data_IF_130612449167
#
_entry.id   IF_130612449167
#
_cell.length_a   1.000
_cell.length_b   1.000
_cell.length_c   1.000
_cell.angle_alpha   90.00
_cell.angle_beta   90.00
_cell.angle_gamma   90.00
#
_symmetry.space_group_name_H-M   'P 1'
#
loop_
_entity.id
_entity.type
_entity.pdbx_description
1 polymer ?
#
# COMPACT_ATOMS: atom_id res chain seq x y z
N UNK A 1 -37.43 -16.83 11.56
CA UNK A 1 -36.32 -15.89 12.28
C UNK A 1 -35.30 -16.60 12.51
N UNK A 2 -34.38 -16.09 12.01
CA UNK A 2 -33.12 -16.34 11.37
C UNK A 2 -32.34 -15.71 13.17
N UNK A 3 -31.55 -16.88 13.66
CA UNK A 3 -30.45 -16.58 14.97
C UNK A 3 -29.86 -15.35 14.67
N UNK A 4 -29.54 -14.63 15.20
CA UNK A 4 -28.81 -13.43 15.15
C UNK A 4 -27.21 -13.60 16.04
N UNK A 5 -26.45 -14.44 15.09
CA UNK A 5 -25.26 -14.52 15.07
C UNK A 5 -24.67 -13.56 16.11
N UNK A 6 -24.38 -13.54 17.06
CA UNK A 6 -23.50 -12.10 17.65
C UNK A 6 -22.21 -11.47 17.64
N UNK A 7 -21.84 -10.85 16.91
CA UNK A 7 -20.69 -9.77 15.87
C UNK A 7 -19.53 -10.74 16.92
N UNK A 8 -18.94 -11.43 16.53
CA UNK A 8 -17.41 -11.51 17.32
C UNK A 8 -16.58 -10.38 17.41
N UNK A 9 -16.10 -10.32 19.03
CA UNK A 9 -14.94 -9.06 19.31
C UNK A 9 -13.00 -9.24 18.36
N UNK A 10 -13.26 -8.29 17.50
CA UNK A 10 -12.05 -8.34 16.77
C UNK A 10 -11.14 -7.49 17.26
N UNK A 11 -9.74 -7.48 17.82
CA UNK A 11 -8.85 -6.24 17.49
C UNK A 11 -7.87 -6.36 16.54
N UNK A 12 -7.63 -5.21 15.90
CA UNK A 12 -6.35 -5.18 15.34
C UNK A 12 -5.43 -4.60 15.54
N UNK A 13 -4.21 -4.76 15.89
CA UNK A 13 -2.83 -4.04 16.51
C UNK A 13 -2.21 -3.21 15.46
N UNK A 14 -1.81 -2.98 15.63
CA UNK A 14 -0.49 -1.85 15.29
C UNK A 14 0.32 -0.78 16.29
N UNK A 15 1.41 -0.48 16.43
CA UNK A 15 2.20 0.40 17.22
C UNK A 15 3.26 1.50 15.97
N UNK A 16 3.02 1.46 14.67
CA UNK A 16 3.40 2.14 13.81
C UNK A 16 2.64 3.00 12.70
N UNK A 17 1.25 2.06 12.59
CA UNK A 17 0.78 2.55 11.47
C UNK A 17 -0.19 4.17 12.59
N UNK A 18 -0.82 5.00 11.36
CA UNK A 18 -1.78 6.06 11.65
C UNK A 18 -3.16 5.28 11.82
N UNK A 19 -3.64 6.07 12.81
CA UNK A 19 -5.24 5.20 13.41
C UNK A 19 -6.18 5.64 12.12
N UNK A 20 -5.94 6.26 10.97
CA UNK A 20 -6.92 6.35 9.55
C UNK A 20 -5.89 6.05 8.17
N UNK A 21 -5.31 4.68 8.59
CA UNK A 21 -4.57 3.72 7.61
C UNK A 21 -5.31 3.47 6.94
N UNK A 22 -4.85 3.36 5.70
CA UNK A 22 -5.57 2.70 4.25
C UNK A 22 -6.02 1.33 4.27
N UNK A 23 -4.94 0.63 4.82
CA UNK A 23 -5.29 -0.96 4.87
C UNK A 23 -6.12 -1.44 5.96
N UNK A 24 -5.49 -0.81 6.92
CA UNK A 24 -5.92 -0.67 8.54
C UNK A 24 -7.37 -0.58 8.65
N UNK A 25 -7.39 1.05 8.79
CA UNK A 25 -8.97 1.21 9.53
C UNK A 25 -9.70 1.66 7.91
N UNK A 26 -9.32 2.08 7.21
CA UNK A 26 -10.17 2.16 5.77
C UNK A 26 -10.73 1.00 5.21
N UNK A 27 -10.33 0.03 5.12
CA UNK A 27 -10.73 -1.13 4.82
C UNK A 27 -10.75 -2.24 5.16
N UNK A 28 -9.63 -2.82 6.09
CA UNK A 28 -10.03 -3.92 6.74
C UNK A 28 -10.70 -4.08 8.08
N UNK A 29 -10.90 -2.73 8.85
CA UNK A 29 -11.36 -2.51 9.94
C UNK A 29 -12.95 -2.55 9.70
N UNK A 30 -13.15 -1.57 9.09
CA UNK A 30 -14.43 -0.62 8.41
C UNK A 30 -15.34 -2.15 7.72
N UNK A 31 -14.65 -2.82 7.03
CA UNK A 31 -14.96 -4.01 6.05
C UNK A 31 -15.94 -4.73 7.49
N UNK A 32 -15.06 -5.23 8.21
CA UNK A 32 -15.38 -6.11 9.80
C UNK A 32 -16.52 -5.69 10.56
N UNK A 33 -16.36 -4.18 10.74
CA UNK A 33 -17.39 -3.62 11.06
C UNK A 33 -18.63 -3.39 10.59
N UNK A 34 -18.66 -3.54 9.41
CA UNK A 34 -20.05 -3.77 8.20
C UNK A 34 -20.20 -4.88 8.08
N UNK A 35 -19.82 -5.62 8.00
CA UNK A 35 -20.40 -7.43 8.58
C UNK A 35 -20.85 -7.66 9.91
N UNK A 36 -20.81 -6.73 10.46
CA UNK A 36 -21.37 -6.98 12.05
C UNK A 36 -20.21 -7.37 13.07
N UNK A 37 -18.95 -7.60 13.31
CA UNK A 37 -18.38 -7.86 14.26
C UNK A 37 -17.97 -6.60 14.93
N UNK A 38 -17.95 -6.52 16.41
CA UNK A 38 -17.56 -5.87 17.61
C UNK A 38 -15.51 -5.48 17.05
N UNK A 39 -15.12 -4.66 16.38
CA UNK A 39 -13.89 -4.00 15.61
C UNK A 39 -12.94 -3.18 16.62
N UNK A 40 -12.30 -3.84 17.51
CA UNK A 40 -11.31 -2.61 18.17
C UNK A 40 -9.64 -2.44 17.27
N UNK A 41 -9.46 -0.67 17.09
CA UNK A 41 -8.16 -0.92 16.42
C UNK A 41 -7.13 -0.37 17.74
N UNK A 42 -6.06 -0.78 18.08
CA UNK A 42 -5.06 -0.60 19.01
C UNK A 42 -4.08 -0.04 18.29
N UNK A 43 -3.70 1.54 18.47
CA UNK A 43 -2.75 2.39 17.92
C UNK A 43 -1.72 3.00 18.85
N UNK A 44 -0.48 3.52 18.76
CA UNK A 44 0.30 4.20 19.35
C UNK A 44 0.33 5.53 19.15
N UNK A 45 -0.19 6.38 18.78
CA UNK A 45 -0.41 7.92 18.23
C UNK A 45 -0.40 8.69 19.25
N UNK A 46 -1.09 8.83 20.10
CA UNK A 46 -0.99 9.69 21.53
C UNK A 46 -2.10 10.77 21.14
N UNK A 47 -3.19 10.18 20.69
CA UNK A 47 -4.36 11.29 20.31
C UNK A 47 -5.48 10.52 20.98
N UNK A 48 -5.63 9.94 21.94
CA UNK A 48 -6.43 9.15 22.57
C UNK A 48 -7.53 8.78 22.09
N UNK A 49 -8.22 7.72 22.60
CA UNK A 49 -9.77 6.44 22.42
C UNK A 49 -10.44 7.86 21.26
N UNK A 50 -11.15 6.54 20.49
CA UNK A 50 -11.79 7.55 19.47
C UNK A 50 -13.16 6.16 18.98
N UNK A 51 -14.23 6.93 18.55
CA UNK A 51 -15.27 5.41 17.93
C UNK A 51 -15.49 6.10 16.50
N UNK A 52 -15.51 5.59 15.68
CA UNK A 52 -15.34 5.79 14.09
C UNK A 52 -15.96 4.67 12.91
N UNK A 53 -17.17 5.11 12.42
CA UNK A 53 -17.31 3.84 11.32
C UNK A 53 -17.84 2.41 11.73
N UNK A 54 -18.12 2.78 13.16
CA UNK A 54 -18.69 1.65 13.87
C UNK A 54 -17.03 0.76 14.31
N UNK A 55 -15.56 1.24 14.38
CA UNK A 55 -14.69 1.02 15.14
C UNK A 55 -13.84 1.83 16.07
N UNK A 56 -13.89 1.16 17.36
CA UNK A 56 -13.41 1.34 18.26
C UNK A 56 -11.92 1.92 18.46
N UNK A 57 -11.24 2.74 18.41
CA UNK A 57 -10.38 2.88 18.07
C UNK A 57 -9.34 3.21 19.68
N UNK A 58 -8.58 2.81 20.17
CA UNK A 58 -7.50 2.26 21.66
C UNK A 58 -6.10 2.87 21.31
N UNK A 59 -6.14 3.64 21.91
CA UNK A 59 -4.76 4.95 21.54
C UNK A 59 -3.80 4.18 23.10
N UNK A 60 -2.39 3.66 22.74
CA UNK A 60 -1.71 3.46 23.87
C UNK A 60 -0.75 4.69 24.12
N UNK A 61 -0.03 5.37 23.40
CA UNK A 61 0.31 6.34 23.81
C UNK A 61 1.50 6.71 22.72
N UNK A 62 2.31 7.65 22.31
CA UNK A 62 3.16 7.60 21.01
C UNK A 62 4.67 7.56 21.69
N UNK A 63 5.30 6.70 20.82
CA UNK A 63 6.68 6.06 21.13
C UNK A 63 7.37 7.47 21.21
N UNK A 64 8.34 7.34 22.26
CA UNK A 64 9.50 7.96 22.58
C UNK A 64 10.69 8.26 21.65
N UNK A 65 10.76 6.98 21.14
CA UNK A 65 11.97 6.32 19.73
C UNK A 65 11.20 5.35 19.35
N UNK A 66 12.19 4.74 18.34
CA UNK A 66 12.33 3.29 17.95
C UNK A 66 12.56 2.18 18.80
N UNK A 67 12.99 2.37 20.00
CA UNK A 67 13.73 1.28 20.63
C UNK A 67 12.29 1.01 21.84
N UNK A 68 11.89 2.49 22.41
CA UNK A 68 10.49 2.61 23.01
C UNK A 68 9.13 1.46 22.35
N UNK A 69 8.96 2.09 20.94
CA UNK A 69 8.26 1.39 19.72
C UNK A 69 8.48 -0.06 19.99
N UNK A 70 9.68 -0.73 19.96
CA UNK A 70 10.00 -2.22 20.06
C UNK A 70 9.59 -2.79 21.21
N UNK A 71 9.74 -2.07 22.06
CA UNK A 71 9.34 -2.74 23.49
C UNK A 71 8.22 -2.06 24.60
N UNK A 72 8.55 -0.85 25.02
CA UNK A 72 7.35 -0.14 25.83
C UNK A 72 6.00 -0.26 25.02
N UNK A 73 6.00 0.08 23.86
CA UNK A 73 4.89 0.24 23.24
C UNK A 73 4.29 -1.00 22.64
N UNK A 74 5.42 -2.38 22.48
CA UNK A 74 4.48 -3.35 22.26
C UNK A 74 3.90 -3.72 23.49
N UNK A 75 4.61 -3.64 24.61
CA UNK A 75 4.12 -4.33 26.24
C UNK A 75 2.59 -3.55 26.56
N UNK A 76 2.55 -2.36 25.65
CA UNK A 76 0.75 -1.28 26.07
C UNK A 76 0.13 -1.89 25.47
N UNK A 77 0.40 -2.26 23.87
CA UNK A 77 -0.34 -2.89 23.30
C UNK A 77 -1.07 -4.17 23.68
N UNK A 78 0.43 -4.79 23.76
CA UNK A 78 -0.06 -6.28 24.32
C UNK A 78 -1.20 -6.71 25.77
N UNK A 79 -0.82 -5.34 26.70
CA UNK A 79 -1.94 -5.06 27.86
C UNK A 79 -3.41 -4.77 27.20
N UNK A 80 -3.61 -3.79 25.87
CA UNK A 80 -4.64 -3.22 25.68
C UNK A 80 -5.56 -4.77 25.29
N UNK A 81 -4.78 -5.40 24.16
CA UNK A 81 -4.92 -6.26 23.92
C UNK A 81 -5.74 -7.82 24.25
N UNK A 82 -5.30 -7.56 25.64
CA UNK A 82 -5.31 -8.41 26.60
C UNK A 82 -6.96 -8.13 27.32
N UNK A 83 -7.01 -6.40 27.75
CA UNK A 83 -8.14 -6.15 28.41
C UNK A 83 -9.19 -6.63 27.44
N UNK A 84 -9.34 -6.01 25.96
CA UNK A 84 -10.35 -6.24 25.24
C UNK A 84 -11.15 -7.91 25.41
N UNK A 85 -10.04 -8.61 25.11
CA UNK A 85 -10.34 -10.34 25.29
C UNK A 85 -11.23 -10.23 24.11
N UNK A 86 -10.15 -10.33 23.26
CA UNK A 86 -10.82 -10.58 21.42
C UNK A 86 -10.74 -12.13 20.98
N UNK A 87 -11.98 -12.20 20.49
CA UNK A 87 -11.70 -13.75 19.70
C UNK A 87 -10.71 -13.80 18.66
N UNK A 88 -10.31 -12.77 17.64
CA UNK A 88 -9.39 -12.48 16.97
C UNK A 88 -8.57 -11.52 17.30
N UNK A 89 -7.54 -11.60 17.06
CA UNK A 89 -6.01 -10.53 17.71
C UNK A 89 -5.52 -10.48 16.14
N UNK A 90 -5.69 -9.47 15.18
CA UNK A 90 -5.08 -9.14 13.49
C UNK A 90 -3.87 -8.22 13.86
N UNK A 91 -2.76 -8.44 13.67
CA UNK A 91 -1.18 -8.11 13.70
C UNK A 91 -0.62 -7.52 12.50
N UNK A 92 -0.34 -5.87 12.47
CA UNK A 92 0.01 -5.61 11.75
C UNK A 92 1.71 -5.14 11.73
N UNK A 93 2.32 -5.32 12.23
CA UNK A 93 3.92 -4.89 12.34
C UNK A 93 4.84 -6.16 12.68
N UNK A 94 5.76 -6.55 12.21
CA UNK A 94 6.74 -7.55 13.08
C UNK A 94 7.14 -7.11 14.66
N UNK A 95 7.12 -6.03 15.21
CA UNK A 95 7.53 -6.48 16.24
C UNK A 95 6.06 -6.74 17.30
N UNK A 96 5.26 -6.76 16.71
CA UNK A 96 4.17 -7.24 17.50
C UNK A 96 4.11 -8.68 17.52
N UNK A 97 5.30 -9.58 16.42
CA UNK A 97 4.99 -11.54 16.62
C UNK A 97 5.45 -11.79 18.14
N UNK A 98 5.96 -11.52 19.24
CA UNK A 98 5.85 -11.61 20.34
C UNK A 98 4.90 -11.55 21.15
N UNK A 99 3.89 -10.38 20.84
CA UNK A 99 2.47 -10.37 21.45
C UNK A 99 1.86 -11.49 20.91
N UNK A 100 1.50 -11.49 19.41
CA UNK A 100 0.62 -12.39 18.97
C UNK A 100 0.81 -13.95 19.36
N UNK A 101 1.96 -14.23 19.94
CA UNK A 101 2.50 -15.70 20.65
C UNK A 101 1.70 -15.73 22.17
N UNK A 102 2.06 -14.43 22.13
CA UNK A 102 1.17 -14.47 23.95
C UNK A 102 -0.04 -14.81 24.05
N UNK A 103 -0.77 -14.00 23.07
CA UNK A 103 -2.13 -13.65 22.86
C UNK A 103 -2.71 -15.50 22.26
N UNK A 104 -1.93 -15.98 21.42
CA UNK A 104 -2.34 -17.34 21.04
C UNK A 104 -2.12 -18.39 22.07
N UNK A 105 -1.02 -18.18 23.01
CA UNK A 105 -1.40 -18.77 24.24
C UNK A 105 -2.29 -18.83 24.90
N UNK A 106 -2.91 -17.38 25.01
CA UNK A 106 -4.06 -17.40 25.91
C UNK A 106 -5.52 -17.69 25.38
N UNK A 107 -5.44 -19.15 24.27
CA UNK A 107 -6.42 -19.06 23.53
C UNK A 107 -6.80 -18.08 22.39
N UNK A 108 -6.11 -17.24 22.13
CA UNK A 108 -6.92 -16.18 21.71
C UNK A 108 -6.33 -16.54 19.68
N UNK A 109 -7.12 -16.56 19.11
CA UNK A 109 -6.96 -16.32 17.23
C UNK A 109 -6.05 -15.53 16.72
N UNK A 110 -5.04 -15.57 15.92
CA UNK A 110 -3.89 -14.55 15.98
C UNK A 110 -3.53 -14.62 14.60
N UNK A 111 -4.07 -13.40 13.59
CA UNK A 111 -3.52 -13.39 12.50
C UNK A 111 -2.26 -12.60 12.05
N UNK A 112 -1.56 -12.55 11.48
CA UNK A 112 -0.70 -11.75 11.15
C UNK A 112 -0.73 -10.79 9.76
N UNK A 113 -0.36 -9.89 9.55
CA UNK A 113 -0.67 -9.75 8.29
C UNK A 113 0.71 -9.10 7.67
N UNK A 114 1.08 -9.41 7.03
CA UNK A 114 2.71 -9.42 6.30
C UNK A 114 2.47 -8.01 5.28
N UNK A 115 2.55 -7.05 5.38
CA UNK A 115 2.27 -5.35 4.71
C UNK A 115 3.75 -5.36 3.84
N UNK A 116 5.10 -6.01 4.31
CA UNK A 116 6.06 -6.04 3.57
C UNK A 116 7.04 -7.03 3.89
N UNK A 117 7.84 -7.85 3.03
CA UNK A 117 9.24 -8.48 3.54
C UNK A 117 9.99 -7.96 4.24
N UNK A 118 9.29 -7.66 5.72
CA UNK A 118 10.32 -6.65 6.68
C UNK A 118 12.06 -7.43 6.63
N UNK A 119 12.09 -8.71 6.67
CA UNK A 119 13.64 -9.47 6.65
C UNK A 119 14.26 -8.45 5.04
N UNK A 120 13.63 -9.18 4.02
CA UNK A 120 14.42 -8.60 2.86
C UNK A 120 14.20 -7.14 2.79
N UNK A 121 13.42 -6.06 3.30
CA UNK A 121 13.72 -5.11 3.45
C UNK A 121 14.54 -4.37 3.77
N UNK A 122 14.90 -5.19 5.35
CA UNK A 122 16.36 -4.90 5.97
C UNK A 122 17.31 -5.10 4.86
N UNK A 123 17.55 -5.83 3.79
CA UNK A 123 18.70 -5.92 3.23
C UNK A 123 18.82 -5.04 2.23
N UNK A 124 17.87 -4.58 1.87
CA UNK A 124 17.78 -3.60 0.69
C UNK A 124 18.28 -1.94 1.47
N UNK A 125 18.73 -2.03 2.31
CA UNK A 125 18.80 -0.52 3.30
C UNK A 125 20.14 -0.81 2.73
N UNK A 126 21.08 -0.17 1.63
CA UNK A 126 21.96 -0.24 0.92
C UNK A 126 23.25 1.21 2.04
N UNK A 127 22.32 1.56 2.28
CA UNK A 127 23.14 2.70 3.76
C UNK A 127 24.12 2.02 4.99
N UNK A 128 22.96 0.73 5.23
CA UNK A 128 24.04 -0.14 6.34
C UNK A 128 24.97 -1.03 5.94
N UNK A 129 25.68 -0.93 6.91
CA UNK A 129 26.84 -2.19 6.82
C UNK A 129 26.58 -3.59 6.11
N UNK A 130 26.70 -4.10 5.28
CA UNK A 130 26.06 -5.53 5.02
C UNK A 130 26.34 -6.41 5.97
N UNK A 131 27.24 -6.26 6.99
CA UNK A 131 27.33 -7.06 8.69
C UNK A 131 25.97 -6.73 9.35
N UNK A 132 25.92 -5.65 9.34
CA UNK A 132 24.45 -5.03 9.94
C UNK A 132 23.15 -5.55 9.82
N UNK A 133 23.17 -5.54 8.19
CA UNK A 133 21.82 -5.81 7.69
C UNK A 133 21.61 -6.90 7.67
N UNK A 134 22.83 -8.11 7.82
CA UNK A 134 22.40 -9.60 8.09
C UNK A 134 22.09 -9.96 9.34
N UNK A 135 22.91 -8.86 10.64
CA UNK A 135 22.47 -9.11 11.96
C UNK A 135 21.44 -9.08 12.30
N UNK A 136 20.34 -7.80 11.60
CA UNK A 136 19.27 -7.67 12.31
C UNK A 136 18.26 -8.50 11.25
N UNK A 137 18.40 -8.74 9.54
CA UNK A 137 17.48 -9.43 9.04
C UNK A 137 17.23 -10.46 9.57
N UNK A 138 18.28 -11.41 9.68
CA UNK A 138 18.70 -13.29 10.33
C UNK A 138 17.73 -13.45 11.41
N UNK A 139 17.79 -12.62 12.76
CA UNK A 139 16.68 -12.91 13.77
C UNK A 139 15.66 -12.43 13.69
N UNK A 140 15.44 -11.35 12.72
CA UNK A 140 13.89 -11.20 12.41
C UNK A 140 13.17 -12.41 11.47
N UNK A 141 13.84 -12.86 10.86
CA UNK A 141 13.04 -14.16 9.47
C UNK A 141 13.09 -15.35 10.39
N UNK A 142 13.48 -15.52 11.42
CA UNK A 142 13.61 -16.47 12.13
C UNK A 142 12.52 -16.73 13.46
N UNK A 143 12.35 -14.94 14.13
CA UNK A 143 11.74 -14.84 14.95
C UNK A 143 9.80 -15.28 13.97
N UNK A 144 9.64 -13.83 12.45
CA UNK A 144 8.75 -14.79 11.60
C UNK A 144 8.25 -15.40 11.34
N UNK A 145 9.42 -16.77 11.00
CA UNK A 145 8.81 -18.07 11.01
C UNK A 145 8.35 -18.56 12.05
N UNK A 146 9.28 -18.81 13.58
CA UNK A 146 9.05 -19.10 14.30
C UNK A 146 7.00 -18.77 14.75
N UNK A 147 6.59 -17.41 14.97
CA UNK A 147 5.93 -17.41 15.27
C UNK A 147 4.93 -17.11 13.97
N UNK A 148 4.72 -17.35 12.87
CA UNK A 148 3.91 -17.41 12.24
C UNK A 148 3.52 -18.58 11.84
N UNK A 149 4.46 -19.90 12.10
CA UNK A 149 3.90 -21.15 12.23
C UNK A 149 3.09 -21.52 13.10
N UNK A 150 2.88 -20.56 14.24
CA UNK A 150 1.73 -20.66 15.18
C UNK A 150 0.71 -20.01 15.22
N UNK A 151 0.74 -19.34 14.82
CA UNK A 151 -0.28 -18.57 14.03
C UNK A 151 -1.83 -19.00 13.37
N UNK A 152 -2.74 -18.70 13.78
CA UNK A 152 -3.99 -19.45 12.75
C UNK A 152 -3.80 -19.08 11.49
N UNK A 153 -3.49 -18.01 11.01
CA UNK A 153 -3.25 -17.53 9.49
C UNK A 153 -2.08 -16.42 9.47
N UNK A 154 -1.41 -16.56 8.27
CA UNK A 154 -0.83 -14.84 7.31
C UNK A 154 -1.77 -14.66 6.79
N UNK A 155 -1.88 -13.35 6.65
CA UNK A 155 -2.26 -12.50 5.37
C UNK A 155 -1.11 -11.90 4.62
N UNK A 156 -1.27 -11.94 3.74
CA UNK A 156 0.06 -11.63 3.21
C UNK A 156 -0.42 -10.66 2.03
N UNK A 157 -0.16 -9.28 1.98
CA UNK A 157 -0.57 -8.16 1.01
C UNK A 157 -0.15 -8.23 -0.53
N UNK A 158 0.77 -9.09 -0.92
CA UNK A 158 0.82 -9.35 -2.55
C UNK A 158 1.37 -10.71 -2.57
N UNK A 159 1.23 -11.29 -3.76
CA UNK A 159 1.09 -12.72 -4.25
C UNK A 159 2.97 -13.20 -3.85
N UNK A 160 3.77 -12.41 -4.10
CA UNK A 160 5.06 -12.76 -3.74
C UNK A 160 5.26 -13.08 -2.51
N UNK A 161 4.93 -11.98 -1.40
CA UNK A 161 5.06 -12.34 -0.09
C UNK A 161 4.40 -13.85 0.39
N UNK A 162 2.84 -14.05 -0.82
CA UNK A 162 2.23 -15.02 0.07
C UNK A 162 3.13 -16.70 -0.62
N UNK A 163 3.87 -16.55 -1.54
CA UNK A 163 4.78 -17.36 -2.26
C UNK A 163 5.77 -17.54 -1.21
N UNK A 164 6.22 -16.69 -0.28
CA UNK A 164 7.24 -16.78 0.77
C UNK A 164 6.86 -17.86 1.97
N UNK A 165 5.70 -17.43 2.56
CA UNK A 165 5.01 -18.31 3.56
C UNK A 165 4.51 -19.49 3.12
N UNK A 166 4.08 -20.11 1.82
CA UNK A 166 3.54 -21.21 1.09
C UNK A 166 4.93 -22.15 0.87
N UNK A 167 6.16 -21.81 0.50
CA UNK A 167 7.41 -22.28 0.25
C UNK A 167 7.49 -22.24 1.94
N UNK A 168 7.48 -21.83 3.11
CA UNK A 168 7.60 -22.28 4.24
C UNK A 168 6.33 -23.21 5.06
N UNK A 169 5.40 -23.48 3.89
CA UNK A 169 4.69 -24.35 4.38
C UNK A 169 3.83 -23.87 6.16
N UNK A 170 3.73 -22.57 5.62
CA UNK A 170 2.17 -21.68 7.00
C UNK A 170 1.72 -21.43 6.13
N UNK A 171 0.14 -21.58 6.29
CA UNK A 171 -1.26 -21.04 6.35
C UNK A 171 -0.89 -19.70 6.16
N UNK A 172 -1.29 -19.44 4.13
CA UNK A 172 -0.95 -18.19 4.65
C UNK A 172 -2.80 -17.67 3.30
N UNK A 173 -3.13 -16.73 3.71
CA UNK A 173 -4.00 -15.56 2.28
C UNK A 173 -3.24 -14.61 1.50
N UNK A 174 -3.77 -14.64 0.53
CA UNK A 174 -3.58 -13.44 0.06
C UNK A 174 -4.62 -12.40 -0.18
N UNK A 175 -4.23 -11.28 0.25
CA UNK A 175 -5.22 -10.03 0.38
C UNK A 175 -4.49 -8.85 0.29
N UNK A 176 -4.87 -8.36 -1.24
CA UNK A 176 -4.06 -7.37 -1.61
C UNK A 176 -4.31 -5.58 -1.47
N UNK A 177 -3.91 -4.75 -1.35
CA UNK A 177 -3.83 -3.46 -0.50
C UNK A 177 -4.95 -2.73 -2.20
N UNK A 178 -5.75 -3.64 -2.67
CA UNK A 178 -6.61 -2.73 -4.14
C UNK A 178 -7.54 -1.39 -3.61
N UNK A 179 -7.70 -0.48 -4.75
CA UNK A 179 -8.14 0.57 -4.33
C UNK A 179 -9.54 0.10 -4.40
N UNK A 180 -10.42 0.97 -3.27
CA UNK A 180 -12.08 1.16 -3.38
C UNK A 180 -12.79 1.61 -4.54
N UNK A 181 -13.38 1.06 -4.77
CA UNK A 181 -14.63 0.98 -6.03
C UNK A 181 -14.92 2.94 -5.61
N UNK A 182 -15.05 3.73 -6.69
CA UNK A 182 -16.09 4.82 -7.32
C UNK A 182 -14.78 5.98 -6.18
N UNK A 183 -13.78 5.52 -5.43
CA UNK A 183 -13.01 6.44 -4.52
C UNK A 183 -12.32 7.51 -5.41
N UNK A 184 -11.59 7.05 -6.66
CA UNK A 184 -10.93 7.42 -7.20
C UNK A 184 -11.43 7.58 -9.10
N UNK A 185 -12.22 7.35 -9.30
CA UNK A 185 -13.30 7.67 -10.23
C UNK A 185 -13.50 8.86 -11.08
N UNK A 186 -13.29 9.06 -12.10
CA UNK A 186 -14.01 10.11 -12.68
C UNK A 186 -14.62 10.19 -14.04
N UNK A 187 -15.92 11.14 -13.64
CA UNK A 187 -16.94 10.88 -14.61
C UNK A 187 -16.41 11.88 -15.60
N UNK A 188 -15.89 12.60 -15.85
CA UNK A 188 -14.85 13.48 -16.75
C UNK A 188 -14.65 13.45 -17.79
N UNK A 189 -15.21 13.87 -19.02
CA UNK A 189 -14.95 13.35 -20.40
C UNK A 189 -13.42 13.42 -20.70
N UNK A 190 -13.28 12.39 -21.52
CA UNK A 190 -11.77 12.79 -22.13
C UNK A 190 -11.65 13.82 -23.13
N UNK A 191 -12.13 14.28 -23.18
CA UNK A 191 -11.63 15.52 -24.09
C UNK A 191 -11.44 16.84 -23.04
N UNK A 192 -11.46 16.21 -21.61
CA UNK A 192 -11.36 17.08 -20.40
C UNK A 192 -10.07 17.26 -20.40
N UNK A 193 -9.49 16.11 -20.68
CA UNK A 193 -7.82 16.03 -20.38
C UNK A 193 -6.66 17.17 -20.85
N UNK A 194 -5.90 17.08 -20.13
CA UNK A 194 -4.74 18.09 -20.77
C UNK A 194 -3.90 17.65 -20.67
N UNK A 195 -2.80 18.75 -21.80
CA UNK A 195 -1.40 17.73 -21.48
C UNK A 195 -0.69 17.41 -20.61
N UNK A 196 -0.81 17.11 -19.56
CA UNK A 196 -0.60 16.77 -18.34
C UNK A 196 -0.87 15.20 -17.68
N UNK A 197 1.06 14.97 -17.15
CA UNK A 197 1.00 13.43 -16.62
C UNK A 197 0.69 13.85 -15.38
N UNK A 198 0.77 12.97 -14.10
CA UNK A 198 0.65 13.24 -12.81
C UNK A 198 1.77 11.68 -11.97
N UNK A 199 2.37 12.65 -11.04
CA UNK A 199 3.45 11.72 -9.61
C UNK A 199 2.56 12.29 -8.75
N UNK A 200 1.39 11.26 -7.81
CA UNK A 200 1.07 11.53 -6.65
C UNK A 200 1.78 10.41 -5.97
N UNK A 201 2.13 11.29 -4.93
CA UNK A 201 2.74 10.22 -3.63
C UNK A 201 4.18 10.87 -3.13
N UNK A 202 4.07 9.70 -1.98
CA UNK A 202 6.15 10.38 -1.57
C UNK A 202 7.22 10.54 -2.77
N UNK A 203 8.03 11.08 -2.56
CA UNK A 203 8.53 11.61 -3.67
C UNK A 203 10.29 11.42 -3.13
N UNK A 204 10.68 10.57 -3.49
CA UNK A 204 12.24 9.76 -3.31
C UNK A 204 13.23 9.77 -4.61
N UNK A 205 14.38 9.41 -4.09
CA UNK A 205 15.49 9.07 -5.51
C UNK A 205 14.79 7.81 -5.83
N UNK A 206 14.83 6.59 -5.03
CA UNK A 206 14.16 5.33 -5.15
C UNK A 206 12.69 4.91 -5.61
N UNK A 207 12.14 6.16 -5.78
CA UNK A 207 10.62 6.09 -6.72
C UNK A 207 11.25 6.88 -7.91
N UNK A 208 12.14 7.22 -8.38
CA UNK A 208 12.70 7.81 -9.37
C UNK A 208 12.62 9.05 -9.80
N UNK A 209 11.71 9.55 -8.78
CA UNK A 209 11.79 11.06 -9.56
C UNK A 209 12.74 12.10 -10.66
N UNK A 210 13.91 11.76 -9.83
CA UNK A 210 15.18 11.92 -10.91
C UNK A 210 14.73 11.90 -12.07
N UNK A 211 14.48 10.73 -12.45
CA UNK A 211 14.57 10.42 -14.03
C UNK A 211 12.65 11.12 -14.70
N UNK A 212 11.97 11.14 -13.95
CA UNK A 212 11.01 11.67 -14.25
C UNK A 212 11.02 12.91 -14.60
N UNK A 213 11.69 13.65 -13.63
CA UNK A 213 12.19 15.34 -14.04
C UNK A 213 13.24 15.63 -14.92
N UNK A 214 13.58 14.63 -14.77
CA UNK A 214 15.19 14.56 -16.25
C UNK A 214 13.91 14.29 -17.91
N UNK A 215 13.10 13.21 -17.35
CA UNK A 215 11.91 13.01 -18.95
C UNK A 215 11.85 14.29 -19.15
N UNK A 216 10.72 15.26 -18.64
CA UNK A 216 9.98 16.42 -19.03
C UNK A 216 11.08 17.65 -19.45
N UNK A 217 12.70 17.34 -19.60
CA UNK A 217 13.19 18.12 -20.17
C UNK A 217 13.21 17.69 -21.86
N UNK A 218 13.38 16.33 -21.94
CA UNK A 218 13.40 15.79 -23.18
C UNK A 218 12.30 15.45 -24.01
N UNK A 219 10.83 15.47 -23.16
CA UNK A 219 10.02 15.24 -23.77
C UNK A 219 9.29 16.44 -24.94
N UNK A 220 8.62 16.12 -26.02
CA UNK A 220 8.61 17.70 -27.09
C UNK A 220 7.27 17.69 -27.20
N UNK A 221 6.15 16.87 -26.69
CA UNK A 221 4.91 17.45 -26.47
C UNK A 221 4.38 18.43 -25.57
N UNK A 222 5.56 19.26 -24.76
CA UNK A 222 4.85 20.31 -24.44
C UNK A 222 3.86 19.74 -22.58
N UNK A 223 3.86 18.46 -22.46
CA UNK A 223 3.34 18.11 -21.36
C UNK A 223 3.93 18.94 -20.12
N UNK A 224 2.98 19.38 -19.36
CA UNK A 224 3.12 19.25 -17.92
C UNK A 224 3.51 17.71 -16.76
N UNK A 225 4.22 18.19 -16.07
CA UNK A 225 4.11 17.57 -14.57
C UNK A 225 3.10 17.83 -13.64
N UNK A 226 2.11 17.09 -13.23
CA UNK A 226 1.42 18.00 -11.95
C UNK A 226 2.32 16.26 -10.85
N UNK A 227 3.15 16.87 -9.74
CA UNK A 227 3.82 16.84 -9.10
C UNK A 227 3.07 16.87 -7.25
N UNK A 228 2.78 15.86 -7.01
CA UNK A 228 2.23 15.99 -5.48
C UNK A 228 2.63 15.17 -4.33
N UNK A 229 2.80 15.19 -3.76
CA UNK A 229 3.43 14.84 -2.24
C UNK A 229 4.63 15.08 -1.56
N UNK A 230 4.74 14.78 -0.39
CA UNK A 230 5.78 15.21 0.44
C UNK A 230 7.51 14.82 -0.24
N UNK A 231 8.75 15.48 -0.48
CA UNK A 231 9.60 15.48 -0.20
C UNK A 231 10.78 15.14 1.11
N UNK A 232 10.99 13.75 1.09
CA UNK A 232 11.69 13.33 2.67
C UNK A 232 12.80 13.92 2.19
N UNK A 233 13.27 13.78 1.61
CA UNK A 233 15.07 13.45 1.09
C UNK A 233 15.34 15.07 0.11
N UNK A 234 15.76 15.72 1.60
CA UNK A 234 15.79 17.37 1.06
C UNK A 234 17.43 17.79 0.13
N UNK A 235 17.94 16.94 -0.44
CA UNK A 235 18.92 16.38 -1.28
C UNK A 235 18.34 15.90 -3.09
N UNK A 236 17.37 15.30 -2.92
CA UNK A 236 16.67 15.06 -4.19
C UNK A 236 15.92 16.19 -4.35
N UNK A 237 14.87 17.11 -3.21
CA UNK A 237 14.56 18.44 -3.55
C UNK A 237 15.31 19.48 -4.38
N UNK A 238 16.21 19.41 -4.04
CA UNK A 238 17.24 20.37 -4.79
C UNK A 238 18.33 19.78 -6.13
N UNK A 239 17.96 18.40 -6.26
CA UNK A 239 18.70 17.80 -7.61
C UNK A 239 17.66 18.24 -8.55
N UNK A 240 16.23 17.59 -8.38
CA UNK A 240 15.58 18.07 -9.40
C UNK A 240 14.29 19.32 -9.29
N UNK A 241 14.65 20.53 -8.14
CA UNK A 241 14.51 22.05 -8.88
C UNK A 241 15.38 22.76 -9.60
N UNK A 242 17.15 21.97 -9.59
CA UNK A 242 17.82 22.38 -10.25
C UNK A 242 18.03 21.32 -11.41
N UNK A 243 16.94 20.66 -12.23
CA UNK A 243 17.19 19.86 -13.27
C UNK A 243 16.43 21.16 -14.30
N UNK A 244 16.42 21.21 -15.37
CA UNK A 244 16.17 21.61 -16.67
C UNK A 244 14.29 21.62 -16.60
N UNK A 245 14.04 20.40 -16.75
CA UNK A 245 12.71 19.03 -16.66
C UNK A 245 12.06 20.46 -15.45
N UNK A 246 12.45 20.46 -14.48
CA UNK A 246 11.55 21.41 -13.18
C UNK A 246 10.65 22.09 -13.69
N UNK A 247 11.21 22.79 -14.84
CA UNK A 247 10.48 24.39 -15.84
C UNK A 247 9.14 23.70 -16.06
N UNK A 248 8.89 22.75 -16.28
CA UNK A 248 7.91 21.80 -16.86
C UNK A 248 7.01 20.94 -16.00
N UNK A 249 7.49 21.78 -14.30
CA UNK A 249 6.43 20.80 -13.44
C UNK A 249 5.82 21.64 -12.93
N UNK A 250 4.69 21.27 -12.38
CA UNK A 250 3.50 21.74 -11.56
C UNK A 250 3.62 21.19 -9.67
N UNK A 251 4.63 21.92 -8.76
CA UNK A 251 4.23 22.04 -7.91
C UNK A 251 3.28 21.26 -7.24
N UNK A 252 2.59 20.66 -6.26
CA UNK A 252 1.11 20.65 -6.02
C UNK A 252 1.27 20.77 -4.35
N UNK A 253 2.55 20.45 -4.07
CA UNK A 253 2.64 20.23 -2.53
C UNK A 253 2.03 19.14 -1.60
N UNK A 254 1.11 19.15 -0.91
CA UNK A 254 0.31 17.71 -0.12
C UNK A 254 -0.87 17.62 -1.22
N UNK A 255 -1.42 16.60 -1.84
CA UNK A 255 -2.51 17.05 -2.39
C UNK A 255 -3.15 15.86 -1.52
N UNK A 256 -4.84 16.17 -0.96
CA UNK A 256 -5.86 15.05 -0.44
C UNK A 256 -6.29 14.53 -1.40
N UNK A 257 -7.10 13.22 -1.02
CA UNK A 257 -7.85 12.55 -1.64
C UNK A 257 -8.80 13.03 -2.78
N UNK A 258 -9.65 14.02 -2.43
CA UNK A 258 -10.26 14.82 -3.30
C UNK A 258 -9.92 15.61 -4.44
N UNK A 259 -8.45 16.58 -4.28
CA UNK A 259 -7.71 17.05 -4.92
C UNK A 259 -6.86 15.88 -5.90
N UNK A 260 -6.35 15.18 -5.76
CA UNK A 260 -6.27 14.08 -6.12
C UNK A 260 -7.07 13.84 -7.22
N UNK A 261 -8.29 13.42 -7.02
CA UNK A 261 -9.22 13.21 -8.17
C UNK A 261 -9.18 14.40 -8.80
N UNK A 262 -9.14 15.48 -8.53
CA UNK A 262 -9.37 16.34 -9.50
C UNK A 262 -7.95 16.29 -10.33
N UNK A 263 -7.03 16.05 -10.41
CA UNK A 263 -5.73 15.88 -10.51
C UNK A 263 -5.94 15.17 -11.58
N UNK A 264 -6.14 13.91 -11.24
CA UNK A 264 -6.71 12.67 -12.14
C UNK A 264 -7.37 13.15 -13.53
N UNK A 265 -8.81 13.41 -12.83
CA UNK A 265 -9.44 13.92 -14.15
C UNK A 265 -8.85 14.58 -14.97
N UNK A 266 -8.26 15.66 -14.92
CA UNK A 266 -7.71 16.62 -16.16
C UNK A 266 -6.11 16.04 -16.35
N UNK A 267 -5.41 15.30 -15.65
CA UNK A 267 -4.22 14.15 -16.51
C UNK A 267 -4.52 13.48 -17.34
N UNK A 268 -3.88 13.47 -18.24
CA UNK A 268 -3.75 12.70 -19.51
C UNK A 268 -3.19 11.12 -19.10
N UNK A 269 -1.77 10.84 -18.08
CA UNK A 269 -1.87 9.61 -17.91
C UNK A 269 -0.96 9.79 -16.23
N UNK A 270 -0.89 8.60 -15.63
CA UNK A 270 0.01 8.60 -14.50
C UNK A 270 1.83 7.49 -14.41
N UNK A 271 2.44 8.57 -13.75
CA UNK A 271 3.49 8.15 -13.70
C UNK A 271 3.90 6.93 -12.13
N UNK A 272 4.19 5.68 -12.43
CA UNK A 272 4.99 4.73 -11.65
C UNK A 272 6.03 4.03 -11.59
N UNK A 273 7.45 5.16 -12.17
CA UNK A 273 8.26 4.66 -12.72
C UNK A 273 9.86 4.38 -10.90
N UNK A 274 9.22 3.61 -10.77
CA UNK A 274 10.21 3.10 -9.11
C UNK A 274 11.52 2.56 -10.00
N UNK A 275 12.43 3.03 -8.91
CA UNK A 275 14.27 2.02 -9.41
C UNK A 275 14.01 0.77 -9.18
N UNK A 276 14.94 -0.22 -10.06
CA UNK A 276 14.85 -1.80 -9.59
C UNK A 276 15.99 -1.79 -8.14
N UNK A 277 14.69 -2.22 -7.16
CA UNK A 277 15.05 -2.35 -6.02
C UNK A 277 14.34 -3.94 -5.49
N UNK A 278 14.94 -4.95 -4.67
CA UNK A 278 14.13 -6.42 -4.56
C UNK A 278 12.87 -6.26 -4.27
N UNK A 279 12.76 -4.84 -3.43
CA UNK A 279 10.97 -4.76 -2.72
C UNK A 279 10.17 -4.06 -4.09
N UNK A 280 10.80 -3.06 -4.67
CA UNK A 280 9.94 -2.57 -5.95
C UNK A 280 9.45 -3.46 -6.73
N UNK A 281 10.81 -4.54 -7.62
CA UNK A 281 10.10 -5.33 -8.42
C UNK A 281 9.01 -6.39 -7.95
N UNK A 282 8.66 -6.72 -6.92
CA UNK A 282 7.76 -7.38 -6.27
C UNK A 282 6.20 -6.73 -5.40
N UNK A 283 6.87 -5.30 -5.26
CA UNK A 283 5.51 -4.81 -4.68
C UNK A 283 4.68 -4.28 -5.84
N UNK A 284 2.84 -3.99 -5.24
CA UNK A 284 1.97 -3.50 -6.23
C UNK A 284 1.88 -2.09 -5.55
N UNK A 285 2.18 -1.20 -5.97
CA UNK A 285 2.14 0.21 -5.34
C UNK A 285 0.40 0.67 -5.60
N UNK A 286 -0.03 1.01 -5.08
CA UNK A 286 -1.50 1.43 -4.72
C UNK A 286 -1.67 3.00 -5.89
N UNK A 287 -0.66 3.74 -6.12
CA UNK A 287 -0.94 4.27 -7.28
C UNK A 287 -0.92 4.16 -8.33
N UNK A 288 -0.70 3.21 -9.00
CA UNK A 288 -0.93 1.96 -10.35
C UNK A 288 -2.61 1.85 -9.88
N UNK A 289 -3.12 1.35 -9.44
CA UNK A 289 -4.47 1.13 -9.35
C UNK A 289 -4.95 2.40 -9.25
N UNK A 290 -4.62 3.40 -8.45
CA UNK A 290 -5.48 4.60 -8.51
C UNK A 290 -5.44 4.66 -9.83
N UNK A 291 -4.53 5.25 -10.51
CA UNK A 291 -4.48 5.66 -11.84
C UNK A 291 -5.39 4.90 -12.72
N UNK A 292 -5.51 3.57 -12.51
CA UNK A 292 -6.53 2.38 -13.67
C UNK A 292 -7.54 3.12 -12.89
N UNK A 293 -7.99 3.11 -11.81
CA UNK A 293 -9.30 2.90 -11.29
C UNK A 293 -9.80 4.37 -12.14
N UNK A 294 -8.68 5.67 -11.81
CA UNK A 294 -9.26 6.84 -12.88
C UNK A 294 -9.51 6.79 -14.14
N UNK A 295 -9.44 5.83 -14.89
CA UNK A 295 -9.36 5.29 -15.49
C UNK A 295 -8.07 6.51 -16.76
N UNK A 296 -6.64 6.44 -16.39
CA UNK A 296 -5.68 7.10 -16.71
C UNK A 296 -4.78 5.70 -17.17
N UNK A 297 -3.83 6.09 -18.68
CA UNK A 297 -3.01 5.05 -18.60
C UNK A 297 -1.98 5.21 -17.68
N UNK A 298 -1.20 4.17 -17.52
CA UNK A 298 -0.03 4.03 -16.54
C UNK A 298 1.42 3.84 -17.15
N UNK A 299 2.10 4.73 -16.88
CA UNK A 299 3.72 4.55 -17.33
C UNK A 299 4.64 3.96 -16.73
N UNK A 300 4.77 2.57 -16.42
CA UNK A 300 5.07 1.99 -15.24
C UNK A 300 6.94 1.33 -15.55
N UNK A 301 7.67 1.16 -14.53
CA UNK A 301 8.51 0.45 -14.61
C UNK A 301 8.34 -0.59 -15.56
N UNK A 302 9.33 -1.13 -16.00
CA UNK A 302 9.13 -2.68 -16.41
C UNK A 302 9.65 -3.73 -15.64
N UNK A 303 9.13 -3.62 -14.74
CA UNK A 303 9.21 -4.80 -13.94
C UNK A 303 8.51 -5.91 -14.39
N UNK A 304 8.88 -7.67 -14.02
CA UNK A 304 7.75 -8.85 -14.42
C UNK A 304 6.29 -8.44 -14.10
N UNK A 305 6.29 -8.57 -12.91
CA UNK A 305 4.92 -8.37 -12.06
C UNK A 305 4.26 -6.97 -12.93
N UNK A 306 4.85 -5.97 -13.27
CA UNK A 306 4.42 -4.54 -13.34
C UNK A 306 3.51 -5.09 -14.83
N UNK A 307 4.57 -5.33 -15.54
CA UNK A 307 4.18 -5.74 -17.12
C UNK A 307 3.03 -6.71 -17.29
N UNK A 308 3.28 -7.58 -16.33
CA UNK A 308 1.45 -8.54 -16.21
C UNK A 308 0.27 -7.52 -15.96
N UNK A 309 0.62 -6.99 -15.23
CA UNK A 309 -0.31 -5.69 -15.11
C UNK A 309 -0.67 -4.79 -15.54
N UNK A 310 0.11 -3.91 -16.58
CA UNK A 310 -0.62 -2.74 -17.09
C UNK A 310 -0.46 -3.30 -18.38
N UNK A 311 0.80 -4.30 -19.51
CA UNK A 311 0.58 -4.67 -20.79
C UNK A 311 -0.11 -5.62 -20.50
N UNK A 312 -0.57 -7.14 -19.78
CA UNK A 312 -1.04 -7.81 -20.06
C UNK A 312 -2.73 -7.28 -19.72
N UNK A 313 -3.12 -6.59 -19.23
CA UNK A 313 -4.47 -5.63 -19.21
C UNK A 313 -4.65 -4.29 -20.56
N UNK A 314 -3.60 -4.18 -21.20
CA UNK A 314 -3.44 -2.92 -22.06
C UNK A 314 -3.26 -1.70 -21.27
N UNK A 315 -3.21 -1.49 -20.38
CA UNK A 315 -3.98 0.32 -19.60
C UNK A 315 -2.49 0.41 -19.09
N UNK A 316 -1.48 0.79 -20.32
CA UNK A 316 -0.39 1.22 -20.08
C UNK A 316 0.78 0.94 -20.54
N UNK A 317 2.27 1.70 -20.65
CA UNK A 317 3.47 1.33 -21.23
C UNK A 317 4.46 1.17 -20.16
N UNK A 318 5.22 -0.43 -20.39
CA UNK A 318 6.20 -0.22 -19.46
C UNK A 318 7.67 0.33 -20.17
N UNK A 319 8.61 0.98 -19.51
CA UNK A 319 9.57 1.33 -19.68
C UNK A 319 10.56 1.35 -18.50
N UNK A 320 11.75 1.84 -19.43
CA UNK A 320 13.10 1.44 -18.21
C UNK A 320 13.10 2.94 -17.60
N UNK A 321 13.01 1.94 -16.16
CA UNK A 321 13.03 3.79 -14.95
C UNK A 321 14.41 4.30 -14.77
N UNK A 322 15.47 3.94 -15.43
CA UNK A 322 16.08 4.30 -15.40
C UNK A 322 17.03 5.39 -16.76
N UNK A 323 16.05 5.26 -17.68
CA UNK A 323 16.08 6.04 -18.77
C UNK A 323 15.62 7.28 -18.72
N UNK A 324 15.96 8.17 -18.73
CA UNK A 324 14.75 9.61 -18.66
C UNK A 324 13.90 9.58 -20.74
N UNK A 325 15.13 9.22 -21.25
CA UNK A 325 14.58 9.43 -22.84
C UNK A 325 12.99 8.12 -22.91
N UNK A 326 13.24 6.89 -22.34
CA UNK A 326 12.16 5.82 -22.82
C UNK A 326 11.05 6.55 -21.73
N UNK A 327 11.13 7.39 -20.83
CA UNK A 327 9.99 8.06 -19.79
C UNK A 327 8.89 9.01 -20.65
N UNK A 328 10.32 9.78 -21.34
CA UNK A 328 9.78 11.27 -22.28
C UNK A 328 9.49 10.54 -23.33
N UNK A 329 9.54 9.39 -24.14
CA UNK A 329 8.77 8.73 -25.18
C UNK A 329 7.28 8.27 -24.82
N UNK A 330 7.50 7.52 -23.87
CA UNK A 330 6.20 6.88 -23.59
C UNK A 330 5.16 8.32 -23.37
N UNK A 331 5.37 9.48 -22.97
CA UNK A 331 4.86 10.77 -22.27
C UNK A 331 4.50 11.36 -24.03
N UNK A 332 5.49 11.44 -24.61
CA UNK A 332 5.27 12.08 -26.21
C UNK A 332 4.16 11.05 -26.84
N UNK A 333 4.42 9.99 -26.86
CA UNK A 333 3.57 8.89 -27.15
C UNK A 333 1.97 9.17 -27.40
N UNK A 334 1.66 9.04 -25.58
CA UNK A 334 0.42 8.98 -25.49
C UNK A 334 -0.57 10.19 -25.10
N UNK A 335 0.48 11.41 -25.70
CA UNK A 335 0.33 13.16 -25.77
C UNK A 335 -0.40 12.72 -27.44
N UNK A 336 0.79 12.29 -28.31
CA UNK A 336 0.42 12.41 -29.45
C UNK A 336 -0.76 11.73 -30.34
N UNK A 337 -1.16 10.35 -29.26
CA UNK A 337 -1.94 9.38 -29.71
C UNK A 337 -3.31 9.49 -28.52
N UNK A 338 -3.90 10.53 -28.33
CA UNK A 338 -4.75 10.56 -27.72
C UNK A 338 -6.07 9.55 -27.45
N UNK A 339 -6.47 8.87 -28.94
CA UNK A 339 -7.18 8.37 -29.01
C UNK A 339 -7.04 6.33 -28.38
N UNK A 340 -5.95 6.54 -28.56
CA UNK A 340 -5.06 4.87 -27.82
C UNK A 340 -4.90 5.43 -26.29
N UNK A 341 -4.31 6.72 -25.79
CA UNK A 341 -4.68 6.66 -24.82
C UNK A 341 -5.73 6.51 -23.85
N UNK A 342 -6.60 7.13 -24.55
CA UNK A 342 -8.18 6.74 -23.78
C UNK A 342 -8.56 5.57 -23.87
N UNK A 343 -8.42 4.51 -24.74
CA UNK A 343 -8.80 3.30 -24.54
C UNK A 343 -7.59 1.85 -23.36
N UNK A 344 -6.60 2.82 -23.70
CA UNK A 344 -5.91 2.51 -22.50
C UNK A 344 -6.09 2.76 -20.75
N UNK A 345 -6.17 4.00 -20.81
CA UNK A 345 -7.14 4.46 -19.62
C UNK A 345 -8.63 3.27 -19.28
N UNK A 346 -9.81 3.29 -20.37
CA UNK A 346 -10.83 2.78 -20.42
C UNK A 346 -10.64 1.08 -20.16
N UNK A 347 -9.52 0.77 -20.59
CA UNK A 347 -9.16 -0.69 -20.50
C UNK A 347 -8.47 -1.01 -18.40
N UNK A 348 -7.78 0.21 -18.01
CA UNK A 348 -7.42 -0.24 -16.89
C UNK A 348 -8.66 0.09 -15.82
N UNK A 349 -9.88 0.68 -16.41
CA UNK A 349 -10.54 1.09 -15.50
C UNK A 349 -11.30 -0.03 -14.91
N UNK A 350 -11.75 -0.61 -16.53
CA UNK A 350 -12.26 -2.14 -16.27
C UNK A 350 -11.73 -2.96 -15.50
N UNK A 351 -10.29 -3.50 -15.83
CA UNK A 351 -9.25 -4.43 -15.03
C UNK A 351 -9.58 -4.12 -13.44
N UNK A 352 -9.72 -2.81 -12.81
CA UNK A 352 -10.33 -2.24 -11.52
C UNK A 352 -11.56 -2.99 -11.23
N UNK A 353 -12.35 -2.45 -12.04
CA UNK A 353 -13.73 -2.70 -11.37
C UNK A 353 -14.21 -4.44 -11.32
N UNK A 354 -13.35 -5.35 -12.19
CA UNK A 354 -13.94 -6.54 -12.54
C UNK A 354 -12.67 -7.37 -11.20
N UNK A 355 -11.39 -6.70 -11.18
CA UNK A 355 -9.99 -7.77 -10.38
C UNK A 355 -9.79 -6.86 -9.51
N UNK A 356 -9.07 -5.80 -9.50
CA UNK A 356 -8.14 -5.11 -9.18
C UNK A 356 -8.67 -4.02 -8.28
N UNK A 357 -9.80 -4.52 -7.06
CA UNK A 357 -10.39 -3.52 -6.15
C UNK A 357 -11.01 -4.20 -5.20
N UNK A 358 -11.19 -3.22 -4.06
CA UNK A 358 -11.59 -3.95 -2.42
C UNK A 358 -12.32 -4.86 -1.93
N UNK A 359 -13.95 -4.44 -3.35
CA UNK A 359 -14.81 -5.41 -2.91
C UNK A 359 -14.46 -7.02 -3.20
N UNK A 360 -13.01 -7.45 -4.10
CA UNK A 360 -12.77 -9.05 -3.80
C UNK A 360 -12.14 -8.44 -3.00
N UNK A 361 -11.12 -8.26 -2.61
CA UNK A 361 -10.32 -8.64 -1.37
C UNK A 361 -10.98 -8.54 0.30
N UNK A 362 -12.33 -7.79 -0.19
CA UNK A 362 -12.94 -7.80 1.37
C UNK A 362 -13.69 -8.69 1.71
N UNK A 363 -14.35 -9.83 -0.10
CA UNK A 363 -15.01 -10.65 0.31
C UNK A 363 -14.14 -11.94 0.81
N UNK A 364 -12.59 -12.35 0.73
CA UNK A 364 -12.02 -12.99 1.07
C UNK A 364 -11.64 -12.60 2.33
N UNK A 365 -10.88 -11.37 2.57
CA UNK A 365 -11.37 -10.91 4.79
C UNK A 365 -12.25 -11.85 5.51
N UNK A 366 -13.64 -11.45 4.69
CA UNK A 366 -14.89 -12.20 5.62
C UNK A 366 -14.71 -13.54 5.49
N UNK A 367 -14.41 -14.40 4.86
CA UNK A 367 -14.36 -15.58 4.42
C UNK A 367 -13.02 -15.96 5.34
N UNK A 368 -12.08 -15.32 5.17
CA UNK A 368 -11.00 -15.71 5.87
C UNK A 368 -11.18 -15.91 7.46
N UNK A 369 -12.42 -14.49 8.19
CA UNK A 369 -12.32 -14.11 9.40
C UNK A 369 -14.21 -15.42 9.54
N UNK A 370 -15.14 -15.91 9.07
CA UNK A 370 -15.68 -16.74 9.02
C UNK A 370 -14.81 -17.80 8.97
N UNK A 371 -13.95 -18.57 8.37
CA UNK A 371 -13.11 -19.56 8.87
C UNK A 371 -12.57 -19.83 10.50
N UNK A 372 -11.79 -18.61 10.43
CA UNK A 372 -11.53 -18.83 11.60
C UNK A 372 -12.61 -18.72 13.20
N UNK A 373 -14.09 -18.23 12.32
CA UNK A 373 -14.75 -18.34 13.57
C UNK A 373 -15.87 -19.16 13.76
N UNK A 374 -15.73 -20.60 14.55
CA UNK A 374 -16.45 -21.21 14.20
C UNK A 374 -18.16 -21.23 14.62
N UNK A 375 -18.62 -21.27 13.62
CA UNK A 375 -20.44 -21.45 13.83
C UNK A 375 -20.40 -21.70 15.02
N UNK A 376 -21.27 -21.31 15.77
CA UNK A 376 -21.99 -21.54 17.58
C UNK A 376 -22.34 -22.97 17.23
#
# INVERSE_FOLDING_TARGET
>A
MKQSSRGKIVAHLTSVHPRYDTRIFLKECRSLASAGHRVSLVVADGLGDEEKDGVCILDVGKPRNRLDRMTGVTRRVMARAQSIGADIYHLHDPELLPVGLALKRNGGRVIFDAHEDAPRQILSKFYLHPIVRHSISWPLGVLERYSCRRFDKVIAATPAIRKKFDELRIPAVNINNFPLLGELETEAPWDHKQKEVCYIGGITAIRGIRQVVAAMAIARSGARLNLGGPFPEKDVRSDVEQSPGWSAVNELGFVSRPEMREVLARSLAGIVTFLPEPNHIEAQPNKMFEYMSAGIPVIASNFPLWREIVEGNECGLCVDPLDPSAIAAAIDHLVDNPGHARRMGENGRLAVQERFNWTVEERSLLSLYEELLPQA
#
